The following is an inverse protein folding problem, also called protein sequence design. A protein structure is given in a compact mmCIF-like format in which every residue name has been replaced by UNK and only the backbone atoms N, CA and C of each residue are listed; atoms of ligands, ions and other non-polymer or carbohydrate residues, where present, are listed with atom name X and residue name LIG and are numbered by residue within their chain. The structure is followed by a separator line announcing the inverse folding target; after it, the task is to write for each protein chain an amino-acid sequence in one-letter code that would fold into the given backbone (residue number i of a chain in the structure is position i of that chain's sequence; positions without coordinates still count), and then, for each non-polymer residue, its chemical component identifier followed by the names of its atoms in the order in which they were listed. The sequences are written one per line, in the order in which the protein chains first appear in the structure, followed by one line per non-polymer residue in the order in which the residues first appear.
data_IF_825153338463
#
_entry.id   IF_825153338463
#
_cell.length_a   1.000
_cell.length_b   1.000
_cell.length_c   1.000
_cell.angle_alpha   90.00
_cell.angle_beta   90.00
_cell.angle_gamma   90.00
#
_symmetry.space_group_name_H-M   'P 1'
#
loop_
_entity.id
_entity.type
_entity.pdbx_description
1 polymer ?
#
# COMPACT_ATOMS: atom_id res chain seq x y z
N UNK A 1 -28.75 -2.32 5.80
CA UNK A 1 -28.31 -3.24 4.69
C UNK A 1 -28.30 -2.57 3.19
N UNK A 2 -27.10 -2.12 3.08
CA UNK A 2 -27.02 -1.37 2.15
C UNK A 2 -26.11 -2.83 0.94
N UNK A 3 -26.68 -3.03 -0.54
CA UNK A 3 -25.90 -4.22 -0.96
C UNK A 3 -25.05 -3.91 -1.36
N UNK A 4 -23.69 -5.07 -1.40
CA UNK A 4 -22.79 -4.58 -2.23
C UNK A 4 -22.90 -5.49 -3.43
N UNK A 5 -23.21 -3.91 -4.35
CA UNK A 5 -23.20 -4.48 -6.21
C UNK A 5 -21.66 -4.89 -6.43
N UNK A 6 -21.74 -5.99 -6.71
CA UNK A 6 -21.17 -7.27 -7.28
C UNK A 6 -21.27 -6.99 -8.69
N UNK A 7 -20.46 -6.13 -9.45
CA UNK A 7 -20.09 -6.04 -10.48
C UNK A 7 -19.26 -4.89 -10.91
N UNK A 8 -17.79 -4.81 -10.98
CA UNK A 8 -16.88 -3.99 -11.67
C UNK A 8 -16.41 -4.68 -12.29
N UNK A 9 -16.84 -5.11 -13.66
CA UNK A 9 -16.20 -5.50 -14.97
C UNK A 9 -14.50 -5.73 -15.41
N UNK A 10 -13.92 -6.58 -15.56
CA UNK A 10 -12.55 -6.50 -15.45
C UNK A 10 -12.00 -5.83 -16.66
N UNK A 11 -12.70 -5.67 -18.16
CA UNK A 11 -12.50 -4.55 -18.92
C UNK A 11 -12.42 -3.22 -18.31
N UNK A 12 -12.97 -2.79 -17.18
CA UNK A 12 -12.64 -1.12 -16.54
C UNK A 12 -11.22 -1.16 -16.41
N UNK A 13 -10.81 -1.59 -15.68
CA UNK A 13 -9.47 -2.14 -15.05
C UNK A 13 -8.22 -2.03 -15.96
N UNK A 14 -8.38 -2.40 -17.13
CA UNK A 14 -7.68 -2.45 -18.14
C UNK A 14 -6.38 -1.51 -18.43
N UNK A 15 -6.79 -0.07 -18.37
CA UNK A 15 -5.80 1.22 -18.16
C UNK A 15 -4.72 1.20 -17.11
N UNK A 16 -5.28 0.79 -15.74
CA UNK A 16 -3.58 1.20 -14.84
C UNK A 16 -3.30 0.32 -14.83
N UNK A 17 -3.18 -1.15 -15.93
CA UNK A 17 -2.09 -1.81 -16.64
C UNK A 17 -1.02 -1.34 -17.30
N UNK A 18 -1.31 -0.25 -17.46
CA UNK A 18 -0.31 0.84 -18.35
C UNK A 18 1.13 1.14 -17.96
N UNK A 19 2.54 0.26 -18.42
CA UNK A 19 3.64 0.59 -18.15
C UNK A 19 3.94 -0.37 -16.11
N UNK A 20 2.99 -1.05 -15.83
CA UNK A 20 3.10 -2.09 -15.07
C UNK A 20 3.83 -3.55 -15.63
N UNK A 21 4.22 -4.07 -14.28
CA UNK A 21 4.96 -5.57 -14.74
C UNK A 21 4.05 -6.64 -13.72
N UNK A 22 3.26 -7.05 -13.38
CA UNK A 22 1.98 -7.79 -12.58
C UNK A 22 2.31 -8.97 -12.91
N UNK A 23 2.42 -9.96 -11.45
CA UNK A 23 2.12 -11.41 -11.66
C UNK A 23 1.07 -11.30 -11.61
N UNK A 24 0.18 -12.73 -12.89
CA UNK A 24 -0.77 -13.05 -13.28
C UNK A 24 -1.59 -13.58 -12.01
N UNK A 25 -1.08 -14.19 -11.10
CA UNK A 25 -1.92 -14.72 -9.79
C UNK A 25 -2.31 -13.59 -9.05
N UNK A 26 -1.55 -11.95 -9.18
CA UNK A 26 -2.24 -10.71 -8.19
C UNK A 26 -2.82 -9.64 -9.55
N UNK A 27 -3.17 -10.05 -10.72
CA UNK A 27 -3.58 -8.89 -11.03
C UNK A 27 -4.94 -8.29 -10.95
N UNK A 28 -5.71 -9.32 -10.09
CA UNK A 28 -7.19 -8.90 -9.61
C UNK A 28 -6.59 -7.80 -9.01
N UNK A 29 -5.83 -8.16 -7.54
CA UNK A 29 -5.70 -7.36 -6.37
C UNK A 29 -4.76 -5.89 -6.86
N UNK A 30 -3.89 -6.32 -7.67
CA UNK A 30 -3.08 -4.94 -8.10
C UNK A 30 -3.60 -4.14 -8.93
N UNK A 31 -4.68 -4.45 -10.16
CA UNK A 31 -5.42 -3.56 -10.46
C UNK A 31 -6.80 -2.93 -9.95
N UNK A 32 -7.18 -4.16 -9.10
CA UNK A 32 -8.42 -3.27 -7.65
C UNK A 32 -7.52 -2.03 -7.11
N UNK A 33 -6.34 -2.28 -6.20
CA UNK A 33 -5.12 -1.29 -5.78
C UNK A 33 -5.09 0.13 -6.67
N UNK A 34 -4.80 -0.26 -7.52
CA UNK A 34 -4.17 0.74 -8.73
C UNK A 34 -5.52 1.40 -9.54
N UNK A 35 -6.67 1.26 -9.07
CA UNK A 35 -8.22 1.88 -9.28
C UNK A 35 -7.88 2.72 -8.53
N UNK A 36 -7.45 3.26 -7.07
CA UNK A 36 -7.74 4.09 -6.06
C UNK A 36 -6.54 5.08 -6.97
N UNK A 37 -5.54 4.84 -7.76
CA UNK A 37 -4.52 5.77 -7.71
C UNK A 37 -4.70 6.02 -9.00
N UNK A 38 -5.37 7.09 -10.24
CA UNK A 38 -5.32 7.41 -11.12
C UNK A 38 -3.28 8.10 -11.41
N UNK A 39 -3.26 8.69 -10.79
CA UNK A 39 -2.41 9.55 -10.81
C UNK A 39 -0.85 8.44 -11.26
N UNK A 40 -1.14 7.31 -10.89
CA UNK A 40 -0.03 6.17 -11.28
C UNK A 40 0.05 5.54 -12.63
N UNK A 41 -1.02 5.60 -13.25
CA UNK A 41 -2.00 5.02 -14.81
C UNK A 41 0.17 5.39 -15.51
N UNK A 42 0.49 6.16 -15.59
CA UNK A 42 1.30 6.40 -16.22
C UNK A 42 2.78 5.98 -15.55
N UNK A 43 2.97 5.60 -14.84
CA UNK A 43 4.03 5.69 -13.97
C UNK A 43 4.30 4.37 -13.96
N UNK A 44 6.10 4.00 -14.03
CA UNK A 44 6.02 2.33 -14.50
C UNK A 44 6.46 1.63 -12.85
N UNK A 45 5.87 0.65 -12.88
CA UNK A 45 5.98 -0.12 -11.23
C UNK A 45 6.15 -1.61 -11.88
N UNK A 46 7.09 -2.28 -11.20
CA UNK A 46 7.06 -3.63 -11.18
C UNK A 46 6.88 -4.66 -9.87
N UNK A 47 5.57 -5.08 -10.06
CA UNK A 47 5.64 -6.09 -8.98
C UNK A 47 6.25 -7.51 -8.96
N UNK A 48 7.02 -7.70 -7.98
CA UNK A 48 7.99 -8.76 -8.28
C UNK A 48 8.07 -9.67 -7.19
N UNK A 49 7.62 -11.09 -6.93
CA UNK A 49 7.99 -11.92 -5.68
C UNK A 49 9.72 -12.08 -5.35
N UNK A 50 9.61 -11.93 -4.09
CA UNK A 50 10.64 -12.48 -3.64
C UNK A 50 10.52 -13.93 -2.60
N UNK A 51 11.65 -14.59 -2.62
CA UNK A 51 11.35 -16.15 -1.92
C UNK A 51 10.94 -15.87 -0.53
N UNK A 52 11.73 -14.32 0.41
CA UNK A 52 11.36 -14.04 1.34
C UNK A 52 12.18 -12.37 1.70
N UNK A 53 10.86 -11.82 2.25
CA UNK A 53 11.79 -10.33 2.63
C UNK A 53 11.94 -10.14 4.06
N UNK A 54 12.92 -9.59 4.37
CA UNK A 54 13.45 -9.93 5.89
C UNK A 54 12.35 -8.68 6.47
N UNK A 55 11.41 -8.64 7.90
CA UNK A 55 11.26 -7.94 8.82
C UNK A 55 9.43 -7.09 8.01
N UNK A 56 9.27 -7.54 6.98
CA UNK A 56 7.77 -7.12 6.47
C UNK A 56 7.69 -8.09 5.04
N UNK A 57 6.00 -7.74 4.59
CA UNK A 57 5.68 -8.78 3.94
C UNK A 57 5.66 -8.00 1.88
N UNK A 58 5.55 -6.57 2.02
CA UNK A 58 5.87 -5.97 0.81
C UNK A 58 6.80 -4.57 1.26
N UNK A 59 7.57 -4.48 -0.25
CA UNK A 59 8.15 -3.21 0.11
C UNK A 59 8.11 -2.81 -1.24
N UNK A 60 8.20 -1.11 -1.56
CA UNK A 60 8.34 -0.07 -2.28
C UNK A 60 9.41 0.34 -2.48
N UNK A 61 10.03 0.24 -3.36
CA UNK A 61 11.02 1.34 -3.43
C UNK A 61 11.57 1.99 -5.00
N UNK A 62 12.64 2.91 -4.81
CA UNK A 62 12.94 3.34 -6.32
C UNK A 62 13.44 2.55 -6.94
N UNK A 63 13.81 2.22 -8.22
CA UNK A 63 14.77 1.84 -9.44
C UNK A 63 15.39 2.88 -9.18
N UNK A 64 16.87 2.39 -8.33
CA UNK A 64 18.03 3.39 -8.46
C UNK A 64 18.62 3.70 -9.29
N UNK A 65 18.65 3.20 -10.79
CA UNK A 65 19.50 3.65 -12.06
C UNK A 65 18.33 4.37 -12.78
N UNK A 66 17.21 4.50 -12.66
CA UNK A 66 16.20 5.56 -12.72
C UNK A 66 16.30 6.95 -12.11
N UNK A 67 17.26 6.80 -10.64
CA UNK A 67 17.18 8.02 -10.11
C UNK A 67 18.05 9.01 -10.84
N UNK A 68 18.98 8.45 -11.63
CA UNK A 68 20.06 9.26 -12.38
C UNK A 68 19.45 9.79 -13.42
N UNK A 69 17.73 9.81 -13.63
CA UNK A 69 17.42 10.41 -14.47
C UNK A 69 16.31 12.28 -13.93
N UNK A 70 15.37 12.21 -15.12
CA UNK A 70 14.03 12.90 -14.29
C UNK A 70 13.44 12.71 -13.46
N UNK A 71 13.38 12.81 -13.18
CA UNK A 71 11.58 12.73 -11.91
C UNK A 71 10.43 12.46 -12.63
N UNK A 72 10.23 12.64 -14.05
CA UNK A 72 8.94 11.87 -15.06
C UNK A 72 9.10 10.37 -15.61
N UNK A 73 10.57 10.29 -15.27
CA UNK A 73 11.37 8.87 -16.24
C UNK A 73 11.26 7.70 -14.74
N UNK A 74 11.06 8.43 -13.69
CA UNK A 74 11.44 7.38 -11.97
C UNK A 74 10.90 6.08 -12.45
N UNK A 75 10.84 4.91 -12.15
CA UNK A 75 10.57 3.83 -12.04
C UNK A 75 10.46 3.12 -10.97
N UNK A 76 9.54 2.45 -10.75
CA UNK A 76 9.49 1.63 -8.83
C UNK A 76 9.47 0.23 -9.13
N UNK A 77 9.46 0.30 -7.99
CA UNK A 77 9.10 -1.42 -7.62
C UNK A 77 9.21 -2.10 -6.41
N UNK A 78 7.80 -2.90 -6.34
CA UNK A 78 6.88 -3.42 -5.25
C UNK A 78 7.66 -4.77 -4.93
N UNK A 79 8.53 -5.10 -4.09
CA UNK A 79 8.86 -6.26 -3.57
C UNK A 79 8.20 -7.29 -2.61
N UNK A 80 7.44 -8.37 -3.41
CA UNK A 80 6.23 -9.29 -2.70
C UNK A 80 6.83 -10.57 -2.32
N UNK A 81 6.90 -10.95 -0.66
CA UNK A 81 6.76 -12.23 -0.40
C UNK A 81 6.37 -12.97 -0.29
N UNK A 82 6.49 -14.07 -1.40
CA UNK A 82 5.99 -15.41 -1.77
C UNK A 82 5.10 -15.79 -1.04
N UNK A 83 5.35 -16.35 0.50
CA UNK A 83 5.37 -16.84 1.27
C UNK A 83 4.90 -15.67 2.60
N UNK A 84 3.87 -16.36 2.92
CA UNK A 84 3.22 -15.39 4.40
C UNK A 84 4.03 -16.22 5.21
N UNK A 85 4.67 -15.96 6.28
CA UNK A 85 5.63 -16.52 7.68
C UNK A 85 4.63 -16.64 8.79
N UNK A 86 4.35 -18.14 9.52
CA UNK A 86 3.56 -18.23 10.20
C UNK A 86 4.28 -18.65 10.97
N UNK A 87 4.10 -18.97 12.59
CA UNK A 87 5.22 -19.32 14.08
C UNK A 87 5.75 -20.71 13.43
N UNK A 88 4.59 -21.42 13.34
CA UNK A 88 5.03 -22.80 12.74
C UNK A 88 4.69 -23.27 11.37
N UNK A 89 4.17 -22.39 10.23
CA UNK A 89 4.02 -22.98 8.86
C UNK A 89 4.21 -21.81 8.02
N UNK A 90 4.42 -22.23 6.38
CA UNK A 90 4.71 -21.11 5.13
C UNK A 90 3.06 -21.04 4.29
N UNK A 91 2.43 -20.07 4.57
CA UNK A 91 1.07 -19.32 3.48
C UNK A 91 1.62 -19.12 2.22
N UNK A 92 1.23 -19.83 0.68
CA UNK A 92 1.49 -19.08 -0.05
C UNK A 92 0.95 -17.22 -0.22
N UNK A 93 1.78 -16.41 -0.55
CA UNK A 93 0.96 -15.07 0.16
C UNK A 93 -0.35 -15.16 -1.10
N UNK A 94 -0.36 -15.26 -2.29
CA UNK A 94 -1.87 -15.17 -2.98
C UNK A 94 -2.84 -16.08 -2.62
N UNK A 95 -3.00 -17.16 -1.47
CA UNK A 95 -4.07 -18.01 -0.71
C UNK A 95 -4.65 -16.63 0.61
N UNK A 96 -3.71 -15.53 0.68
CA UNK A 96 -4.51 -14.64 1.64
C UNK A 96 -5.83 -14.03 1.15
N UNK A 97 -6.84 -13.24 1.80
CA UNK A 97 -7.85 -12.69 1.28
C UNK A 97 -7.64 -11.67 0.45
N UNK A 98 -8.74 -11.85 -0.74
CA UNK A 98 -8.20 -10.46 -1.67
C UNK A 98 -8.39 -8.94 -0.92
N UNK A 99 -9.17 -9.04 0.15
CA UNK A 99 -9.28 -7.73 0.87
C UNK A 99 -7.83 -7.37 1.89
N UNK A 100 -7.42 -8.15 2.16
CA UNK A 100 -5.66 -8.05 2.79
C UNK A 100 -4.80 -7.74 1.84
N UNK A 101 -4.42 -8.19 0.72
CA UNK A 101 -3.83 -8.08 -0.05
C UNK A 101 -3.99 -6.56 -1.19
N UNK A 102 -5.29 -5.90 -1.19
CA UNK A 102 -5.36 -5.07 -1.87
C UNK A 102 -4.63 -3.93 -0.57
N UNK A 103 -5.30 -4.30 0.49
CA UNK A 103 -4.82 -3.21 1.68
C UNK A 103 -3.24 -3.51 1.75
N UNK A 104 -2.45 -4.25 1.57
CA UNK A 104 -1.01 -3.78 1.80
C UNK A 104 -0.28 -3.41 0.20
N UNK A 105 -1.09 -3.71 -0.67
CA UNK A 105 -0.63 -3.22 -2.27
C UNK A 105 -0.88 -1.65 -2.18
N UNK A 106 -2.35 -1.00 -2.02
CA UNK A 106 -2.63 -0.03 -1.51
C UNK A 106 -1.50 0.89 -0.56
N UNK A 107 -1.06 0.54 1.07
CA UNK A 107 0.28 0.88 1.42
C UNK A 107 1.63 1.18 0.51
N UNK A 108 1.43 0.26 -0.14
CA UNK A 108 2.65 0.46 -1.11
C UNK A 108 2.85 1.20 -2.14
N UNK A 109 1.64 1.37 -2.81
CA UNK A 109 1.31 2.37 -3.60
C UNK A 109 1.23 3.94 -2.80
N UNK A 110 0.83 3.67 -1.48
CA UNK A 110 1.02 4.96 -0.96
C UNK A 110 2.32 5.52 -0.44
N UNK A 111 3.45 4.68 -0.28
CA UNK A 111 4.88 4.99 -0.35
C UNK A 111 5.30 5.68 -1.98
N UNK A 112 4.80 4.88 -2.62
CA UNK A 112 5.30 5.05 -4.25
C UNK A 112 5.03 7.30 -4.49
N UNK A 113 3.57 7.67 -3.96
CA UNK A 113 2.76 8.34 -3.97
C UNK A 113 4.02 9.52 -3.18
N UNK A 114 4.43 9.60 -2.21
CA UNK A 114 4.92 10.02 -1.63
C UNK A 114 6.66 10.01 -2.14
N UNK A 115 7.16 9.32 -2.58
CA UNK A 115 8.29 9.18 -3.44
C UNK A 115 8.28 10.15 -4.44
N UNK A 116 6.95 9.94 -5.24
CA UNK A 116 6.86 11.25 -6.60
C UNK A 116 7.09 12.54 -5.91
N UNK A 117 6.61 12.59 -4.85
CA UNK A 117 6.48 14.21 -4.17
C UNK A 117 8.45 14.86 -3.96
N UNK A 118 9.11 13.92 -4.25
CA UNK A 118 10.75 13.78 -3.20
C UNK A 118 11.43 14.22 -5.14
N UNK A 119 12.47 14.95 -4.53
CA UNK A 119 13.66 15.30 -5.44
C UNK A 119 14.80 13.95 -5.67
N UNK A 120 15.17 13.98 -6.51
CA UNK A 120 16.96 12.75 -6.41
C UNK A 120 16.95 12.74 -4.91
N UNK A 121 17.99 13.63 -4.70
CA UNK A 121 18.55 14.18 -2.71
C UNK A 121 17.75 13.91 -2.21
N UNK A 122 16.47 14.25 -2.17
CA UNK A 122 15.04 14.02 -1.47
C UNK A 122 14.82 11.81 -0.93
N UNK A 123 15.17 11.49 -2.54
CA UNK A 123 14.90 10.14 -2.24
C UNK A 123 16.14 9.55 -1.93
N UNK A 124 17.58 10.18 -1.99
CA UNK A 124 18.62 9.24 -1.36
C UNK A 124 18.39 9.46 0.29
N UNK A 125 18.31 10.71 0.71
CA UNK A 125 18.35 11.40 2.05
C UNK A 125 16.97 10.65 2.50
N UNK A 126 15.52 10.41 2.03
CA UNK A 126 14.95 9.34 2.50
C UNK A 126 15.41 8.29 2.64
N UNK A 127 16.07 7.09 1.70
CA UNK A 127 16.59 6.15 2.18
C UNK A 127 17.55 6.13 3.29
N UNK A 128 18.59 7.15 3.62
CA UNK A 128 19.16 7.22 4.34
C UNK A 128 18.75 7.15 6.05
N UNK A 129 17.87 8.29 5.97
CA UNK A 129 16.67 8.54 7.53
C UNK A 129 16.28 6.90 7.31
N UNK A 130 15.60 6.29 7.11
CA UNK A 130 14.48 5.23 6.75
C UNK A 130 15.90 4.13 7.32
N UNK A 131 16.96 4.08 6.98
CA UNK A 131 18.01 3.41 7.64
C UNK A 131 18.23 3.39 8.95
N UNK A 132 18.28 4.68 9.55
CA UNK A 132 19.21 5.39 10.68
C UNK A 132 18.13 6.12 11.39
N UNK A 133 16.73 6.55 11.38
CA UNK A 133 15.77 6.80 12.31
C UNK A 133 14.62 6.14 12.21
N UNK A 134 13.98 5.27 13.91
CA UNK A 134 12.87 4.55 13.76
C UNK A 134 12.03 5.75 13.88
N UNK A 135 12.02 7.21 14.40
CA UNK A 135 10.88 8.19 13.77
C UNK A 135 10.88 8.47 12.72
N UNK A 136 12.10 8.68 11.76
CA UNK A 136 11.34 8.73 10.14
C UNK A 136 10.84 7.41 9.66
N UNK A 137 11.11 6.07 10.49
CA UNK A 137 10.41 5.23 9.30
C UNK A 137 8.59 5.43 9.88
N UNK A 138 8.51 5.10 11.03
CA UNK A 138 7.38 5.84 11.60
C UNK A 138 6.40 6.78 11.27
N UNK A 139 7.38 8.15 10.69
CA UNK A 139 6.51 9.08 9.76
C UNK A 139 6.03 8.82 8.52
N UNK A 140 7.47 7.80 8.21
CA UNK A 140 7.16 7.41 6.17
C UNK A 140 5.82 6.80 6.17
N UNK A 141 5.66 5.63 7.25
CA UNK A 141 4.54 4.73 7.39
C UNK A 141 3.37 5.34 7.45
N UNK A 142 3.34 6.22 8.53
CA UNK A 142 1.92 7.14 8.56
C UNK A 142 1.75 8.22 7.23
N UNK A 143 2.58 8.48 6.80
CA UNK A 143 2.89 8.88 5.22
C UNK A 143 1.53 8.14 4.08
N UNK A 144 2.03 6.58 3.97
CA UNK A 144 1.81 6.01 3.25
C UNK A 144 0.03 5.35 3.58
N UNK A 145 0.09 4.96 4.96
CA UNK A 145 -1.54 4.71 5.32
C UNK A 145 -2.28 5.98 5.24
N UNK A 146 -1.81 7.53 5.33
CA UNK A 146 -2.17 8.82 5.03
C UNK A 146 -3.06 8.66 3.58
N UNK A 147 -2.28 8.13 2.71
CA UNK A 147 -2.12 8.63 0.78
C UNK A 147 -3.37 7.25 0.99
N UNK A 148 -3.19 6.00 1.41
CA UNK A 148 -4.05 5.35 1.22
C UNK A 148 -5.83 5.33 1.62
N UNK A 149 -5.59 6.15 2.84
CA UNK A 149 -7.02 6.16 2.94
C UNK A 149 -7.48 7.61 2.59
N UNK A 150 -7.06 8.36 2.22
CA UNK A 150 -7.44 9.82 1.24
C UNK A 150 -7.89 9.03 -0.44
N UNK A 151 -7.05 8.24 -0.48
CA UNK A 151 -7.33 7.33 -2.17
C UNK A 151 -8.78 6.44 -1.92
N UNK A 152 -9.38 6.71 -0.85
CA UNK A 152 -10.55 5.15 -0.14
C UNK A 152 -9.80 4.15 0.15
N UNK A 153 -8.93 3.98 0.31
CA UNK A 153 -8.46 2.34 0.90
C UNK A 153 -8.46 2.19 2.40
N UNK A 154 -8.99 2.78 2.99
CA UNK A 154 -9.02 2.81 3.94
C UNK A 154 -10.08 1.59 4.78
N UNK A 155 -10.64 0.73 4.00
CA UNK A 155 -11.73 -0.27 4.70
C UNK A 155 -10.56 -1.50 4.42
N UNK A 156 -9.92 -1.44 3.18
CA UNK A 156 -8.98 -2.37 3.05
C UNK A 156 -7.44 -2.24 4.06
N UNK A 157 -7.36 -0.78 4.52
CA UNK A 157 -6.02 -0.79 5.42
C UNK A 157 -6.53 -1.18 6.46
N UNK A 158 -7.62 -1.24 7.36
CA UNK A 158 -7.88 -1.71 8.43
C UNK A 158 -8.35 -2.96 8.38
N UNK A 159 -8.70 -3.94 7.18
CA UNK A 159 -9.00 -5.11 7.36
C UNK A 159 -7.33 -6.18 7.40
N UNK A 160 -6.75 -5.44 6.65
CA UNK A 160 -5.10 -5.74 7.10
C UNK A 160 -4.92 -5.71 8.18
N UNK A 161 -4.99 -4.46 8.71
CA UNK A 161 -3.83 -4.60 10.25
C UNK A 161 -4.83 -5.37 10.97
N UNK A 162 -6.13 -5.47 11.23
CA UNK A 162 -7.21 -6.72 12.06
C UNK A 162 -6.53 -7.86 11.83
N UNK A 163 -6.10 -8.34 10.14
CA UNK A 163 -5.90 -9.70 9.96
C UNK A 163 -3.94 -9.76 10.81
N UNK A 164 -3.57 -8.78 10.42
CA UNK A 164 -1.98 -8.77 10.93
C UNK A 164 -2.07 -9.22 12.84
N UNK A 165 -2.62 -8.09 13.29
CA UNK A 165 -2.86 -7.97 14.95
C UNK A 165 -3.34 -8.77 15.31
N UNK A 166 -4.30 -9.57 15.14
CA UNK A 166 -5.19 -10.60 15.29
C UNK A 166 -5.02 -11.87 15.16
N UNK A 167 -3.78 -12.27 14.07
CA UNK A 167 -3.87 -13.81 13.77
C UNK A 167 -2.86 -14.46 14.73
N UNK A 168 -3.59 -15.35 15.43
CA UNK A 168 -3.03 -16.13 16.33
C UNK A 168 -1.67 -16.41 16.09
N UNK A 169 -1.28 -16.98 14.87
CA UNK A 169 -0.42 -18.00 14.32
C UNK A 169 1.22 -16.80 13.96
N UNK A 170 0.99 -15.55 13.96
CA UNK A 170 1.77 -14.80 13.65
C UNK A 170 2.86 -14.33 14.68
N UNK A 171 4.11 -14.57 14.50
CA UNK A 171 5.04 -14.28 15.24
C UNK A 171 4.87 -12.84 16.24
N UNK A 172 5.11 -12.70 17.25
CA UNK A 172 4.75 -11.44 18.50
C UNK A 172 5.26 -10.37 18.25
N UNK A 173 7.06 -10.59 17.97
CA UNK A 173 7.75 -9.54 17.54
C UNK A 173 7.69 -8.95 16.34
N UNK A 174 6.47 -9.26 15.34
CA UNK A 174 6.42 -8.97 13.60
C UNK A 174 5.25 -7.62 14.44
N UNK A 175 4.09 -8.31 15.09
CA UNK A 175 3.01 -7.93 15.99
C UNK A 175 3.68 -6.65 16.57
N UNK A 176 4.63 -6.74 17.12
CA UNK A 176 5.15 -5.61 17.85
C UNK A 176 6.02 -4.54 17.90
N UNK A 177 6.13 -4.97 16.10
CA UNK A 177 6.81 -4.21 15.36
C UNK A 177 5.87 -3.18 14.71
N UNK A 178 4.89 -3.93 14.09
CA UNK A 178 3.24 -3.43 13.44
C UNK A 178 2.77 -2.23 14.52
N UNK A 179 2.79 -2.93 15.62
CA UNK A 179 1.84 -1.72 16.33
C UNK A 179 2.85 -0.45 16.87
N UNK A 180 3.73 -0.66 17.04
CA UNK A 180 4.76 0.31 17.38
C UNK A 180 5.22 1.66 15.54
N UNK A 181 5.14 1.12 14.69
CA UNK A 181 5.37 1.72 13.50
C UNK A 181 3.99 2.41 12.64
N UNK A 182 2.92 1.43 13.24
CA UNK A 182 2.06 1.70 12.07
C UNK A 182 1.31 3.09 13.01
N UNK A 183 -0.24 3.85 12.58
CA UNK A 183 -1.55 3.69 13.25
C UNK A 183 -2.27 2.72 13.30
N UNK A 184 -3.10 2.58 14.31
CA UNK A 184 -4.29 1.49 14.82
C UNK A 184 -5.05 1.38 13.65
N UNK A 185 -5.67 0.25 13.50
CA UNK A 185 -7.26 -0.01 13.16
C UNK A 185 -8.40 1.68 13.27
N UNK A 186 -8.40 1.59 14.86
CA UNK A 186 -9.47 2.68 14.97
C UNK A 186 -8.74 3.60 14.80
N UNK A 187 -7.29 4.12 14.55
CA UNK A 187 -7.23 5.50 14.16
C UNK A 187 -7.31 6.08 12.78
N UNK A 188 -7.38 5.10 12.00
CA UNK A 188 -7.43 4.58 10.30
C UNK A 188 -9.16 5.04 10.24
N UNK A 189 -10.25 4.42 11.09
CA UNK A 189 -11.35 4.49 11.02
C UNK A 189 -11.77 5.97 11.31
N UNK A 190 -10.80 6.41 12.22
CA UNK A 190 -11.76 7.96 12.90
C UNK A 190 -11.21 8.66 11.65
N UNK A 191 -9.63 8.44 10.97
CA UNK A 191 -10.00 9.29 9.73
C UNK A 191 -10.19 9.10 8.10
N UNK A 192 -11.29 7.96 8.08
CA UNK A 192 -12.11 7.98 7.31
C UNK A 192 -13.33 8.47 7.73
N UNK A 193 -13.53 8.58 8.87
CA UNK A 193 -14.91 9.00 9.24
C UNK A 193 -14.71 10.89 8.75
N UNK A 194 -13.52 11.33 9.32
CA UNK A 194 -13.30 12.46 9.41
C UNK A 194 -13.69 12.93 8.10
N UNK A 195 -12.97 12.78 6.89
CA UNK A 195 -12.68 12.99 5.42
C UNK A 195 -14.26 12.47 4.73
N UNK A 196 -14.78 11.35 5.12
CA UNK A 196 -16.77 11.98 5.34
C UNK A 196 -17.50 12.38 5.38
N UNK A 197 -16.72 12.85 6.69
CA UNK A 197 -17.57 14.13 7.58
C UNK A 197 -17.25 16.02 6.34
N UNK A 198 -15.92 15.76 6.05
CA UNK A 198 -15.49 17.11 5.76
C UNK A 198 -16.12 16.86 3.96
N UNK A 199 -16.39 15.89 3.04
CA UNK A 199 -16.82 15.77 2.04
C UNK A 199 -18.22 16.08 1.73
N UNK A 200 -18.80 15.45 3.03
CA UNK A 200 -20.39 15.27 3.14
C UNK A 200 -20.41 16.96 3.21
N UNK A 201 -20.25 17.66 4.39
CA UNK A 201 -20.58 18.79 4.66
C UNK A 201 -20.08 19.86 3.51
N UNK A 202 -19.17 19.87 2.87
CA UNK A 202 -19.30 20.33 1.50
C UNK A 202 -20.38 20.28 0.28
N UNK A 203 -20.92 19.53 0.45
CA UNK A 203 -22.23 19.24 -0.71
C UNK A 203 -23.61 20.35 -0.46
N UNK A 204 -23.34 20.69 1.09
CA UNK A 204 -24.85 21.24 1.88
C UNK A 204 -24.74 22.70 1.63
N UNK A 205 -23.99 23.39 0.52
CA UNK A 205 -24.56 24.75 0.18
C UNK A 205 -24.65 24.71 -1.32
N UNK A 206 -26.04 24.61 -1.62
CA UNK A 206 -26.52 25.13 -2.80
C UNK A 206 -26.73 26.91 -2.47
N UNK A 207 -26.38 27.96 -3.88
CA UNK A 207 -26.79 28.76 -3.73
C UNK A 207 -28.12 29.19 -4.48
#
# INVERSE_FOLDING_TARGET
MAAITSDTSSDNLSHFRTNKTIPPILEKNVLTALSFYPELINVPIRFVFKQRIKSSVMQAQPVFSSLLGSRANRSYQINISSVFTLTHSLTPIHHLPDQIMIGWIGHELGHIMDYQTRTNLGMVGFGLSYITSPEFVKKAERIADDFAVRHGLGPYLVATKRFILDHAELPQAYKDKIARLYVSPEEIVEQVKKLEEQTSGQRSFPD
#
